data_IF_627336338602
#
_entry.id   IF_627336338602
#
_cell.length_a   1.000
_cell.length_b   1.000
_cell.length_c   1.000
_cell.angle_alpha   90.00
_cell.angle_beta   90.00
_cell.angle_gamma   90.00
#
_symmetry.space_group_name_H-M   'P 1'
#
loop_
_entity.id
_entity.type
_entity.pdbx_description
1 polymer ?
#
# COMPACT_ATOMS: atom_id res chain seq x y z
N UNK A 1 -4.40 9.34 -8.79
CA UNK A 1 -4.78 8.03 -9.62
C UNK A 1 -4.49 6.95 -9.30
N UNK A 2 -3.23 6.57 -8.29
CA UNK A 2 -2.95 4.84 -8.65
C UNK A 2 -3.90 4.23 -7.09
N UNK A 3 -4.37 5.13 -6.18
CA UNK A 3 -5.49 5.05 -5.20
C UNK A 3 -6.43 4.40 -5.60
N UNK A 4 -6.92 5.68 -6.29
CA UNK A 4 -8.35 5.31 -6.65
C UNK A 4 -8.68 4.00 -8.03
N UNK A 5 -7.46 3.87 -8.70
CA UNK A 5 -6.95 2.64 -9.32
C UNK A 5 -7.23 1.35 -8.71
N UNK A 6 -6.83 1.10 -7.75
CA UNK A 6 -6.26 0.21 -6.22
C UNK A 6 -8.25 -0.08 -5.77
N UNK A 7 -8.51 0.87 -5.34
CA UNK A 7 -10.14 1.37 -5.25
C UNK A 7 -11.04 0.67 -5.93
N UNK A 8 -11.45 0.92 -7.30
CA UNK A 8 -12.07 1.06 -8.09
C UNK A 8 -11.89 -0.33 -9.27
N UNK A 9 -10.81 -0.78 -9.55
CA UNK A 9 -10.26 -1.51 -10.94
C UNK A 9 -10.58 -2.93 -10.50
N UNK A 10 -10.29 -3.08 -9.13
CA UNK A 10 -10.37 -4.44 -8.70
C UNK A 10 -12.07 -5.11 -8.85
N UNK A 11 -12.92 -4.70 -8.31
CA UNK A 11 -14.17 -4.63 -8.41
C UNK A 11 -14.95 -4.43 -9.95
N UNK A 12 -14.22 -3.32 -10.98
CA UNK A 12 -14.88 -3.48 -11.74
C UNK A 12 -14.19 -3.98 -13.05
N UNK A 13 -13.33 -4.69 -12.90
CA UNK A 13 -12.80 -5.47 -14.23
C UNK A 13 -12.99 -6.89 -13.53
N UNK A 14 -13.31 -7.27 -12.57
CA UNK A 14 -13.99 -9.11 -12.39
C UNK A 14 -14.13 -9.98 -13.11
N UNK A 15 -15.80 -9.20 -14.12
CA UNK A 15 -16.18 -9.76 -14.92
C UNK A 15 -15.45 -9.94 -16.36
N UNK A 16 -14.71 -9.21 -16.78
CA UNK A 16 -14.03 -9.35 -17.92
C UNK A 16 -12.54 -10.22 -17.41
N UNK A 17 -11.56 -10.10 -16.29
CA UNK A 17 -11.08 -10.88 -16.10
C UNK A 17 -11.61 -12.31 -15.86
N UNK A 18 -12.62 -12.64 -15.53
CA UNK A 18 -12.92 -14.24 -15.52
C UNK A 18 -13.89 -14.80 -16.99
N UNK A 19 -13.47 -13.63 -17.52
CA UNK A 19 -14.02 -13.89 -19.31
C UNK A 19 -13.02 -14.27 -19.72
N UNK A 20 -11.74 -13.93 -19.51
CA UNK A 20 -10.52 -14.41 -20.38
C UNK A 20 -9.47 -15.24 -19.70
N UNK A 21 -10.16 -15.64 -18.18
CA UNK A 21 -9.17 -16.46 -17.34
C UNK A 21 -9.70 -17.55 -16.68
N UNK A 22 -9.40 -18.90 -16.57
CA UNK A 22 -9.60 -19.68 -15.89
C UNK A 22 -9.85 -19.24 -14.18
N UNK A 23 -10.27 -18.40 -13.56
CA UNK A 23 -9.92 -18.01 -12.23
C UNK A 23 -11.45 -17.56 -11.87
N UNK A 24 -11.50 -17.73 -10.32
CA UNK A 24 -12.56 -17.04 -9.77
C UNK A 24 -12.75 -15.40 -9.64
N UNK A 25 -13.90 -14.55 -9.38
CA UNK A 25 -14.49 -13.40 -9.20
C UNK A 25 -13.22 -12.98 -8.09
N UNK A 26 -13.35 -13.86 -7.05
CA UNK A 26 -12.33 -13.86 -5.78
C UNK A 26 -11.22 -13.60 -5.92
N UNK A 27 -10.37 -14.14 -6.98
CA UNK A 27 -8.82 -14.25 -7.13
C UNK A 27 -8.49 -13.52 -8.21
N UNK A 28 -9.46 -12.79 -9.09
CA UNK A 28 -9.39 -11.93 -10.30
C UNK A 28 -9.08 -10.69 -9.34
N UNK A 29 -10.25 -10.34 -8.12
CA UNK A 29 -10.35 -9.18 -7.69
C UNK A 29 -8.98 -8.92 -6.76
N UNK A 30 -7.93 -10.04 -6.53
CA UNK A 30 -7.01 -10.26 -5.52
C UNK A 30 -5.96 -9.95 -6.62
N UNK A 31 -5.96 -10.86 -7.64
CA UNK A 31 -4.61 -10.55 -8.84
C UNK A 31 -4.66 -9.27 -9.29
N UNK A 32 -5.49 -8.35 -9.47
CA UNK A 32 -5.51 -7.19 -10.16
C UNK A 32 -5.21 -6.03 -9.36
N UNK A 33 -5.70 -6.29 -7.64
CA UNK A 33 -5.31 -5.35 -6.87
C UNK A 33 -3.99 -5.62 -6.48
N UNK A 34 -3.22 -6.74 -7.14
CA UNK A 34 -1.44 -7.24 -6.65
C UNK A 34 -0.79 -6.14 -8.07
N UNK A 35 -1.39 -6.62 -9.06
CA UNK A 35 -0.87 -6.09 -10.32
C UNK A 35 -1.00 -4.40 -10.13
N UNK A 36 -2.01 -3.86 -9.78
CA UNK A 36 -2.08 -2.56 -9.35
C UNK A 36 -0.99 -1.88 -8.41
N UNK A 37 -0.56 -2.61 -7.18
CA UNK A 37 0.15 -2.51 -6.43
C UNK A 37 1.56 -2.32 -6.83
N UNK A 38 1.81 -3.49 -7.18
CA UNK A 38 3.35 -4.07 -8.03
C UNK A 38 3.62 -3.37 -8.85
N UNK A 39 2.52 -2.68 -9.79
CA UNK A 39 3.04 -1.88 -10.65
C UNK A 39 3.28 -0.12 -10.38
N UNK A 40 2.79 0.16 -9.35
CA UNK A 40 3.00 1.17 -8.59
C UNK A 40 4.58 1.76 -7.96
N UNK A 41 5.08 0.15 -7.77
CA UNK A 41 6.88 0.21 -7.32
C UNK A 41 7.05 0.46 -8.53
N UNK A 42 7.08 0.10 -9.72
CA UNK A 42 7.70 0.27 -10.73
C UNK A 42 7.61 2.34 -11.43
N UNK A 43 6.84 2.78 -10.54
CA UNK A 43 6.25 4.36 -10.99
C UNK A 43 7.56 5.15 -11.66
N UNK A 44 8.73 5.26 -10.12
CA UNK A 44 9.51 6.19 -10.01
C UNK A 44 10.25 5.73 -11.21
N UNK A 45 11.04 4.82 -11.72
CA UNK A 45 11.47 4.42 -12.83
C UNK A 45 10.88 5.14 -14.28
N UNK A 46 9.72 4.89 -13.90
CA UNK A 46 8.51 5.52 -15.27
C UNK A 46 8.24 6.79 -15.54
N UNK A 47 8.11 7.59 -14.22
CA UNK A 47 7.64 8.95 -14.35
C UNK A 47 9.17 9.69 -14.73
N UNK A 48 10.33 9.38 -13.80
CA UNK A 48 11.56 9.20 -14.38
C UNK A 48 11.78 9.05 -16.29
N UNK A 49 11.53 8.89 -16.24
CA UNK A 49 11.93 8.56 -18.01
C UNK A 49 10.98 9.37 -18.98
N UNK A 50 9.54 9.77 -18.31
CA UNK A 50 8.51 10.02 -18.88
C UNK A 50 8.68 11.93 -18.51
N UNK A 51 9.66 12.08 -17.41
CA UNK A 51 9.71 13.47 -17.41
C UNK A 51 10.86 13.90 -17.50
N UNK A 52 11.77 14.33 -18.48
CA UNK A 52 13.10 14.71 -19.36
C UNK A 52 13.60 15.67 -18.42
N UNK A 53 12.10 16.38 -17.79
CA UNK A 53 12.87 17.48 -16.69
C UNK A 53 13.59 17.41 -15.71
N UNK A 54 14.75 17.89 -15.05
CA UNK A 54 15.59 18.06 -13.51
C UNK A 54 14.35 17.85 -12.57
N UNK A 55 14.35 17.29 -11.48
CA UNK A 55 13.38 17.76 -10.76
C UNK A 55 14.01 18.31 -9.56
N UNK A 56 12.89 19.97 -9.60
CA UNK A 56 13.85 20.97 -8.40
C UNK A 56 13.72 20.81 -7.18
N UNK A 57 14.62 21.26 -6.50
CA UNK A 57 14.72 21.17 -4.88
C UNK A 57 13.13 21.72 -4.49
N UNK A 58 12.38 22.15 -5.04
CA UNK A 58 11.36 22.71 -4.41
C UNK A 58 10.38 21.35 -4.44
N UNK A 59 10.32 21.02 -5.79
CA UNK A 59 9.46 19.78 -6.19
C UNK A 59 9.22 18.60 -5.19
N UNK A 60 10.39 17.94 -4.56
CA UNK A 60 9.98 16.94 -3.70
C UNK A 60 10.15 17.07 -2.11
N UNK A 61 9.81 18.74 -1.92
CA UNK A 61 9.59 19.45 -0.74
C UNK A 61 7.83 19.52 -0.79
N UNK A 62 7.20 19.84 -1.94
CA UNK A 62 5.91 20.26 -2.20
C UNK A 62 5.49 18.64 -1.99
N UNK A 63 5.96 17.96 -2.47
CA UNK A 63 5.71 16.31 -2.65
C UNK A 63 6.02 15.79 -1.07
N UNK A 64 6.60 16.26 -0.53
CA UNK A 64 6.98 15.47 1.34
C UNK A 64 5.60 16.36 1.63
N UNK A 65 5.65 17.09 1.50
CA UNK A 65 4.26 18.68 1.92
C UNK A 65 2.52 17.43 2.01
N UNK A 66 2.79 17.29 0.55
CA UNK A 66 1.92 16.46 0.39
C UNK A 66 1.26 14.91 0.88
N UNK A 67 2.70 13.98 1.18
CA UNK A 67 2.97 13.13 1.73
C UNK A 67 2.42 13.41 2.82
N UNK A 68 2.68 14.52 3.68
CA UNK A 68 2.78 14.42 5.06
C UNK A 68 0.54 15.21 6.11
N UNK A 69 0.15 15.42 3.99
CA UNK A 69 -0.64 15.69 4.52
C UNK A 69 -1.60 14.45 4.65
N UNK A 70 -1.08 13.51 3.58
CA UNK A 70 -2.19 12.04 3.60
C UNK A 70 -2.20 11.26 4.67
N UNK A 71 -0.70 11.76 5.28
CA UNK A 71 -0.35 10.74 6.53
C UNK A 71 -1.16 11.04 7.78
N UNK A 72 -1.08 12.37 8.11
CA UNK A 72 -2.32 13.63 9.47
C UNK A 72 -3.56 12.61 8.83
N UNK A 73 -4.12 12.81 7.50
CA UNK A 73 -5.49 12.15 7.53
C UNK A 73 -5.93 10.71 7.87
N UNK A 74 -4.87 10.22 7.21
CA UNK A 74 -4.51 8.58 7.54
C UNK A 74 -4.65 8.35 8.57
N UNK A 75 -3.94 9.03 9.84
CA UNK A 75 -3.65 8.73 11.31
C UNK A 75 -4.95 9.48 12.00
N UNK A 76 -5.45 10.35 11.55
CA UNK A 76 -6.80 10.89 12.40
C UNK A 76 -7.76 10.02 12.12
N UNK A 77 -7.80 9.83 10.99
CA UNK A 77 -8.95 8.85 10.00
C UNK A 77 -9.00 7.21 11.25
N UNK A 78 -7.52 6.50 11.27
CA UNK A 78 -7.47 5.44 11.91
C UNK A 78 -7.53 5.51 12.91
N UNK A 79 -6.92 6.82 13.91
CA UNK A 79 -7.32 6.97 15.60
C UNK A 79 -8.76 6.94 15.57
N UNK A 80 -9.68 7.74 15.17
CA UNK A 80 -11.03 7.59 15.07
C UNK A 80 -11.58 6.07 14.84
N UNK A 81 -11.54 5.58 14.24
CA UNK A 81 -11.72 3.96 14.33
C UNK A 81 -11.40 3.07 15.34
N UNK A 82 -9.50 3.18 15.35
CA UNK A 82 -9.13 2.18 16.69
C UNK A 82 -7.84 3.02 16.65
N UNK A 83 -7.96 3.59 17.98
CA UNK A 83 -7.36 4.71 18.95
C UNK A 83 -5.74 4.00 18.74
N UNK A 84 -5.54 2.85 19.15
CA UNK A 84 -4.30 2.04 19.58
C UNK A 84 -3.49 1.89 18.16
N UNK A 85 -4.30 1.55 17.25
CA UNK A 85 -4.19 1.10 15.47
C UNK A 85 -3.68 2.16 15.20
N UNK A 86 -4.05 3.71 14.59
CA UNK A 86 -3.53 4.88 14.98
C UNK A 86 -2.47 5.28 15.53
N UNK A 87 -1.76 4.87 16.76
CA UNK A 87 -0.91 5.51 17.67
C UNK A 87 0.33 4.04 16.94
N UNK A 88 0.12 2.98 16.73
CA UNK A 88 0.83 2.16 15.88
C UNK A 88 1.75 2.33 14.81
N UNK A 89 0.75 2.97 14.08
CA UNK A 89 0.73 3.40 12.57
C UNK A 89 1.49 4.43 12.55
N UNK A 90 1.10 5.93 13.86
CA UNK A 90 2.21 6.70 13.85
C UNK A 90 3.34 6.56 14.30
N UNK A 91 3.59 5.84 15.20
CA UNK A 91 4.53 5.38 15.71
C UNK A 91 6.21 4.71 14.62
N UNK A 92 5.75 4.25 13.61
CA UNK A 92 5.98 3.85 12.47
C UNK A 92 5.99 4.50 11.44
N UNK A 93 5.70 4.91 10.62
CA UNK A 93 5.41 6.00 9.86
C UNK A 93 5.96 7.21 9.62
N UNK A 94 5.74 7.32 11.07
CA UNK A 94 6.06 9.02 11.16
C UNK A 94 7.41 9.63 11.30
N UNK A 95 7.88 8.52 11.76
CA UNK A 95 9.27 8.48 11.80
C UNK A 95 10.27 8.37 9.98
N UNK A 96 9.69 7.47 9.61
CA UNK A 96 10.08 7.44 8.50
C UNK A 96 9.87 8.16 7.42
N UNK A 97 9.07 9.15 7.33
CA UNK A 97 8.15 10.00 6.21
C UNK A 97 9.07 11.46 6.71
N UNK A 98 9.76 11.63 7.93
CA UNK A 98 10.65 12.86 8.86
C UNK A 98 11.54 12.49 7.72
N UNK A 99 12.74 11.19 8.06
CA UNK A 99 14.03 10.50 7.26
C UNK A 99 14.05 10.42 5.67
N UNK A 100 12.93 10.09 5.15
CA UNK A 100 13.04 10.26 3.59
C UNK A 100 13.59 11.56 3.15
N UNK A 101 14.82 11.79 2.20
CA UNK A 101 15.19 12.63 1.25
C UNK A 101 15.79 11.76 0.28
N UNK A 102 16.18 12.46 -0.91
CA UNK A 102 16.32 12.07 -1.95
C UNK A 102 17.83 12.10 -1.47
N UNK A 103 18.66 12.74 -0.69
CA UNK A 103 20.00 12.34 0.13
C UNK A 103 20.34 11.34 0.54
N UNK A 104 19.57 10.56 0.91
CA UNK A 104 19.59 9.27 1.64
C UNK A 104 20.33 8.17 0.82
N UNK A 105 21.21 7.47 1.62
CA UNK A 105 21.20 6.12 1.45
C UNK A 105 20.40 4.91 0.33
N UNK A 106 20.00 5.06 -1.02
CA UNK A 106 19.05 4.72 -1.68
C UNK A 106 18.66 3.09 -1.63
N UNK A 107 19.44 2.30 -1.33
CA UNK A 107 19.63 0.94 -1.26
C UNK A 107 18.87 0.61 -0.19
N UNK A 108 19.62 1.29 1.33
CA UNK A 108 19.35 0.79 2.33
C UNK A 108 17.82 1.52 2.70
N UNK A 109 17.43 2.33 2.32
CA UNK A 109 16.22 3.75 2.89
C UNK A 109 15.07 2.44 1.56
N UNK A 110 15.40 1.58 0.83
CA UNK A 110 14.47 1.20 -0.10
C UNK A 110 14.04 0.19 0.41
N UNK A 111 14.88 -0.45 0.55
CA UNK A 111 14.88 -2.48 1.42
C UNK A 111 13.72 -1.66 2.62
N UNK A 112 14.04 -0.92 3.34
CA UNK A 112 13.53 -0.02 5.36
C UNK A 112 11.48 0.16 4.14
N UNK A 113 11.88 0.50 2.90
CA UNK A 113 10.58 0.93 2.65
C UNK A 113 9.54 -0.15 2.01
N UNK A 114 10.43 -1.03 1.42
CA UNK A 114 9.41 -2.50 0.82
C UNK A 114 9.25 -3.04 2.16
N UNK A 115 9.90 -3.69 3.21
CA UNK A 115 9.94 -3.86 4.34
C UNK A 115 8.14 -3.18 4.85
N UNK A 116 8.48 -2.24 4.91
CA UNK A 116 7.20 -1.29 5.53
C UNK A 116 6.17 -1.07 4.88
N UNK A 117 6.02 -1.47 3.63
CA UNK A 117 4.85 -1.23 2.56
C UNK A 117 3.91 -1.30 3.08
N UNK A 118 2.37 -1.51 2.97
CA UNK A 118 1.56 -1.89 3.35
C UNK A 118 1.47 -3.42 2.90
N UNK A 119 1.51 -3.78 1.57
CA UNK A 119 1.66 -5.30 1.50
C UNK A 119 2.37 -6.52 2.53
N UNK A 120 3.58 -5.87 2.51
CA UNK A 120 4.82 -6.39 3.58
C UNK A 120 4.43 -6.48 4.63
N UNK A 121 3.93 -5.21 5.13
CA UNK A 121 3.04 -5.41 6.77
C UNK A 121 2.32 -6.09 7.27
N UNK A 122 1.08 -6.49 5.88
CA UNK A 122 -0.14 -7.40 5.96
C UNK A 122 0.70 -8.84 6.35
N UNK A 123 1.28 -9.07 5.42
CA UNK A 123 1.78 -10.23 5.44
C UNK A 123 2.52 -10.51 6.69
N UNK A 124 3.29 -9.92 7.30
CA UNK A 124 4.04 -9.83 8.64
C UNK A 124 3.04 -9.83 9.68
N UNK A 125 1.70 -9.54 9.83
CA UNK A 125 0.74 -9.09 10.52
C UNK A 125 -0.07 -10.91 10.63
N UNK A 126 -0.11 -11.52 9.10
CA UNK A 126 -0.92 -12.45 9.16
C UNK A 126 0.16 -13.66 9.80
N UNK A 127 1.58 -13.59 9.43
CA UNK A 127 2.22 -15.06 10.08
C UNK A 127 2.25 -14.53 11.34
N UNK A 128 2.19 -13.13 11.87
CA UNK A 128 2.31 -13.02 13.69
C UNK A 128 1.39 -13.28 14.07
N UNK A 129 -0.13 -13.21 13.44
CA UNK A 129 -1.34 -13.52 14.10
C UNK A 129 -1.64 -14.88 14.10
N UNK A 130 -1.20 -15.36 13.33
CA UNK A 130 -1.06 -17.08 13.39
C UNK A 130 -0.39 -17.54 14.13
N UNK A 131 0.87 -17.29 14.76
CA UNK A 131 2.06 -17.83 15.97
C UNK A 131 1.46 -17.19 16.91
N UNK A 132 0.61 -15.71 17.31
CA UNK A 132 -0.13 -15.93 18.57
C UNK A 132 -1.33 -16.80 18.83
N UNK A 133 -1.94 -17.34 17.82
CA UNK A 133 -2.76 -18.01 17.86
C UNK A 133 -2.74 -19.60 17.66
N UNK A 134 -0.99 -19.74 18.73
CA UNK A 134 -0.19 -21.21 18.73
C UNK A 134 -0.61 -21.94 17.02
N UNK A 135 -0.79 -21.46 16.18
CA UNK A 135 -0.99 -22.28 14.67
C UNK A 135 -0.27 -21.64 13.54
N UNK A 136 1.17 -22.21 13.90
CA UNK A 136 2.01 -21.34 12.90
C UNK A 136 1.74 -21.95 11.71
N UNK A 137 2.29 -21.14 10.52
CA UNK A 137 1.61 -21.16 8.74
C UNK A 137 2.82 -21.62 8.42
N UNK A 138 2.81 -22.74 7.14
CA UNK A 138 3.74 -22.83 5.91
C UNK A 138 3.70 -21.20 6.00
N UNK A 139 4.83 -21.24 4.64
CA UNK A 139 5.08 -20.10 3.64
C UNK A 139 4.05 -20.11 2.56
N UNK A 140 3.42 -21.02 2.57
CA UNK A 140 2.71 -21.47 1.28
C UNK A 140 1.32 -21.11 2.15
N UNK A 141 0.70 -21.33 3.04
CA UNK A 141 -0.57 -21.80 3.69
C UNK A 141 -0.52 -19.83 3.73
N UNK A 142 0.33 -19.79 4.78
CA UNK A 142 0.37 -18.15 5.12
C UNK A 142 0.34 -16.86 3.63
N UNK A 143 0.83 -17.45 2.70
CA UNK A 143 0.66 -16.81 1.24
C UNK A 143 -0.66 -17.23 0.91
N UNK A 144 -1.27 -18.18 0.90
CA UNK A 144 -2.82 -18.37 0.60
C UNK A 144 -3.70 -17.51 1.31
N UNK A 145 -3.90 -17.30 3.10
CA UNK A 145 -4.08 -16.77 3.84
C UNK A 145 -4.19 -15.40 3.88
N UNK A 146 -2.77 -14.61 2.71
CA UNK A 146 -2.30 -13.28 2.84
C UNK A 146 -3.70 -12.96 1.85
N UNK A 147 -3.61 -13.30 0.39
CA UNK A 147 -5.02 -13.78 -0.20
C UNK A 147 -6.09 -13.63 0.14
N UNK A 148 -6.01 -14.27 0.81
CA UNK A 148 -7.87 -14.41 1.56
C UNK A 148 -8.13 -13.20 2.40
N UNK A 149 -7.25 -12.47 3.29
CA UNK A 149 -7.60 -11.51 3.87
C UNK A 149 -7.61 -10.38 2.91
N UNK A 150 -7.20 -9.90 1.68
CA UNK A 150 -7.21 -9.30 0.77
C UNK A 150 -8.56 -9.37 0.41
N UNK A 151 -9.09 -10.34 -0.31
CA UNK A 151 -10.16 -10.60 -0.95
C UNK A 151 -11.23 -10.51 0.19
N UNK A 152 -11.15 -11.00 1.51
CA UNK A 152 -12.24 -10.56 2.36
C UNK A 152 -12.43 -9.12 2.88
N UNK A 153 -10.97 -8.33 2.88
CA UNK A 153 -11.21 -6.90 3.61
C UNK A 153 -11.82 -6.26 2.36
N UNK A 154 -11.58 -6.54 1.05
CA UNK A 154 -12.52 -5.64 -0.29
C UNK A 154 -13.77 -5.78 -0.15
N UNK A 155 -14.45 -7.37 0.23
CA UNK A 155 -15.64 -7.88 -0.15
C UNK A 155 -16.38 -7.00 1.31
N UNK A 156 -15.91 -6.98 2.18
CA UNK A 156 -16.45 -6.70 3.64
C UNK A 156 -16.46 -5.05 3.33
N UNK A 157 -15.98 -4.14 2.73
CA UNK A 157 -16.14 -3.10 1.95
C UNK A 157 -17.47 -2.76 1.41
N UNK A 158 -17.35 -4.11 0.04
CA UNK A 158 -18.56 -3.97 -0.85
C UNK A 158 -19.93 -4.38 -0.20
N UNK A 159 -19.96 -5.04 0.64
CA UNK A 159 -21.17 -5.84 1.09
C UNK A 159 -21.42 -5.07 2.44
N UNK A 160 -20.41 -4.67 3.64
CA UNK A 160 -20.83 -3.68 4.40
C UNK A 160 -20.08 -2.76 5.27
N UNK A 161 -19.52 -1.91 3.63
CA UNK A 161 -19.03 -0.81 3.88
C UNK A 161 -17.92 -0.36 4.87
N UNK A 162 -17.01 -1.75 5.24
CA UNK A 162 -15.59 -1.26 6.18
C UNK A 162 -14.90 -0.46 5.31
N UNK A 163 -14.77 0.60 6.25
CA UNK A 163 -13.96 1.96 6.06
C UNK A 163 -12.14 0.85 6.18
N UNK A 164 -11.71 -0.10 6.47
CA UNK A 164 -10.37 -0.35 6.39
C UNK A 164 -9.98 -1.06 5.02
N UNK A 165 -10.80 -0.95 3.89
CA UNK A 165 -9.92 -1.07 2.42
C UNK A 165 -9.80 0.33 1.68
N UNK A 166 -11.05 1.36 1.55
CA UNK A 166 -11.04 2.38 1.01
C UNK A 166 -9.94 3.45 1.95
N UNK A 167 -9.40 3.02 3.41
CA UNK A 167 -8.23 3.98 3.89
C UNK A 167 -6.98 3.26 3.42
N UNK A 168 -6.73 1.82 3.44
CA UNK A 168 -5.82 1.39 2.77
C UNK A 168 -5.09 1.84 1.22
N UNK A 169 -6.52 1.52 0.41
CA UNK A 169 -6.25 2.27 -0.95
C UNK A 169 -6.44 3.47 -1.27
N UNK A 170 -6.65 4.64 -0.91
CA UNK A 170 -6.91 5.70 -0.97
C UNK A 170 -6.09 6.55 -0.08
N UNK A 171 -5.60 6.34 1.05
CA UNK A 171 -4.79 6.54 2.12
C UNK A 171 -3.23 6.42 1.85
N UNK A 172 -3.55 4.76 2.59
CA UNK A 172 -1.80 4.34 2.70
C UNK A 172 -1.03 4.09 1.59
N UNK A 173 -1.76 3.58 0.75
CA UNK A 173 -0.64 2.87 -0.81
C UNK A 173 -0.32 4.44 -1.34
N UNK A 174 -1.08 5.31 -1.37
CA UNK A 174 -1.00 6.96 -1.95
C UNK A 174 0.16 7.35 -1.34
N UNK A 175 -0.22 7.31 -0.21
CA UNK A 175 1.00 8.64 0.89
C UNK A 175 2.69 7.39 1.19
N UNK A 176 2.45 5.49 0.80
CA UNK A 176 3.71 5.28 0.76
C UNK A 176 4.10 5.14 -0.88
N UNK A 177 3.54 5.48 -1.63
CA UNK A 177 4.35 6.08 -3.12
C UNK A 177 4.53 7.46 -3.40
N UNK A 178 3.96 8.17 -2.83
CA UNK A 178 4.40 9.32 -2.59
C UNK A 178 6.36 9.49 -1.90
N UNK A 179 6.17 8.39 -0.86
CA UNK A 179 7.27 8.73 -0.44
C UNK A 179 8.51 7.84 -0.87
N UNK A 180 7.99 7.19 -1.71
CA UNK A 180 8.66 6.01 -2.62
C UNK A 180 9.23 6.92 -3.81
N UNK A 181 8.43 7.66 -4.26
CA UNK A 181 8.94 8.88 -5.40
C UNK A 181 9.67 10.02 -5.22
N UNK A 182 9.55 10.19 -3.84
CA UNK A 182 10.37 11.27 -2.63
C UNK A 182 12.09 10.54 -2.58
N UNK A 183 12.40 9.40 -2.44
CA UNK A 183 13.67 8.80 -2.01
C UNK A 183 14.51 8.18 -3.82
N UNK A 184 13.68 8.31 -4.70
CA UNK A 184 14.15 8.10 -6.12
C UNK A 184 14.71 9.82 -6.78
N UNK A 185 13.81 10.81 -6.26
CA UNK A 185 13.70 12.12 -7.23
C UNK A 185 15.10 12.11 -7.41
N UNK A 186 15.18 13.21 -8.36
CA UNK A 186 16.59 13.56 -8.83
C UNK A 186 16.64 14.68 -8.99
#
# INVERSE_FOLDING_TARGET
MTGVALYTLPILSQEMAVQHFPVSETEAVVLTAIAIYTAGLALPHNTHRLLQGEGTEEGWRVLKLVALLYLAVLLGCTALINFSLGFILALSLVPIAAFITPHTPKALSAAIMVLLSPGCTLLYCVFVFQELQETPVSLQDGWMLFLSVISQGILDHALYGSLVYPLLALLIYPCWLLLWNILFWK
#
